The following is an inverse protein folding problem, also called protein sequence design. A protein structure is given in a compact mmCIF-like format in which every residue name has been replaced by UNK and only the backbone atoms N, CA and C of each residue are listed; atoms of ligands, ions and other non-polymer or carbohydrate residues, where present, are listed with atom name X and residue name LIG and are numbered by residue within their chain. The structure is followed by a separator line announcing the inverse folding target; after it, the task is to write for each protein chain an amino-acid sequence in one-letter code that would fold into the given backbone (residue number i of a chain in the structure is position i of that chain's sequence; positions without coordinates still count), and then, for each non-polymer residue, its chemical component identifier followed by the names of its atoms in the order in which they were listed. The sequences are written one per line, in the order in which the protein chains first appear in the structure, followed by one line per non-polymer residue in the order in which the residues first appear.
data_IF_371083859022
#
_entry.id   IF_371083859022
#
_cell.length_a   1.000
_cell.length_b   1.000
_cell.length_c   1.000
_cell.angle_alpha   90.00
_cell.angle_beta   90.00
_cell.angle_gamma   90.00
#
_symmetry.space_group_name_H-M   'P 1'
#
loop_
_entity.id
_entity.type
_entity.pdbx_description
1 polymer ?
#
# COMPACT_ATOMS: atom_id res chain seq x y z
N UNK A 1 38.72 1.57 43.61
CA UNK A 1 39.18 0.03 43.13
C UNK A 1 39.22 -0.39 42.02
N UNK A 2 39.49 0.07 40.49
CA UNK A 2 40.52 -0.51 39.70
C UNK A 2 40.91 -2.25 39.58
N UNK A 3 40.21 -2.49 38.61
CA UNK A 3 40.96 -3.32 37.56
C UNK A 3 40.65 -2.73 36.14
N UNK A 4 41.83 -1.91 34.95
CA UNK A 4 41.74 -2.22 33.64
C UNK A 4 42.54 -3.38 33.56
N UNK A 5 42.03 -4.01 32.27
CA UNK A 5 43.16 -5.16 31.80
C UNK A 5 42.79 -4.89 30.18
N UNK A 6 43.83 -4.78 29.31
CA UNK A 6 43.80 -5.16 28.29
C UNK A 6 44.84 -6.49 27.66
N UNK A 7 44.02 -7.24 26.57
CA UNK A 7 45.34 -7.84 25.42
C UNK A 7 44.44 -8.27 24.33
N UNK A 8 44.92 -7.21 23.19
CA UNK A 8 46.08 -7.84 22.47
C UNK A 8 45.63 -8.96 21.04
N UNK A 9 45.71 -8.70 19.93
CA UNK A 9 45.28 -9.54 19.30
C UNK A 9 45.99 -10.68 18.42
N UNK A 10 45.39 -11.60 17.99
CA UNK A 10 46.28 -12.45 17.00
C UNK A 10 45.94 -12.93 15.95
N UNK A 11 46.89 -12.90 15.25
CA UNK A 11 47.32 -12.96 14.02
C UNK A 11 47.07 -14.28 13.28
N UNK A 12 47.48 -14.67 11.99
CA UNK A 12 47.18 -15.47 11.26
C UNK A 12 46.30 -16.78 10.78
N UNK A 13 46.11 -17.44 9.91
CA UNK A 13 47.16 -18.06 8.96
C UNK A 13 46.68 -17.93 7.52
N UNK A 14 47.12 -17.77 6.63
CA UNK A 14 46.70 -18.29 4.90
C UNK A 14 46.73 -19.35 4.57
N UNK A 15 45.59 -19.82 3.67
CA UNK A 15 45.80 -20.56 2.49
C UNK A 15 44.44 -20.48 1.49
N UNK A 16 44.15 -20.79 0.40
CA UNK A 16 44.45 -21.30 -0.67
C UNK A 16 44.29 -20.95 -1.50
N UNK A 17 45.11 -20.57 -3.00
CA UNK A 17 44.32 -20.13 -3.96
C UNK A 17 44.73 -21.34 -5.15
N UNK A 18 43.63 -22.04 -5.35
CA UNK A 18 43.71 -23.24 -6.44
C UNK A 18 42.25 -23.39 -7.41
N UNK A 19 42.34 -23.13 -8.24
CA UNK A 19 41.43 -24.57 -9.08
C UNK A 19 40.20 -23.62 -10.03
N UNK A 20 40.81 -23.00 -11.14
CA UNK A 20 39.42 -22.82 -12.25
C UNK A 20 38.60 -24.30 -12.72
N UNK A 21 37.70 -24.26 -13.12
CA UNK A 21 36.90 -24.96 -13.17
C UNK A 21 36.21 -24.50 -14.81
N UNK A 22 36.54 -24.11 -15.85
CA UNK A 22 35.43 -24.15 -17.09
C UNK A 22 34.62 -24.99 -17.32
N UNK A 23 33.35 -24.57 -17.17
CA UNK A 23 32.25 -25.60 -18.60
C UNK A 23 31.38 -23.99 -18.96
N UNK A 24 31.86 -24.56 -20.31
CA UNK A 24 30.86 -24.06 -21.35
C UNK A 24 30.18 -25.16 -21.21
N UNK A 25 28.66 -24.91 -22.16
CA UNK A 25 27.68 -25.74 -21.92
C UNK A 25 26.41 -25.27 -22.43
N UNK A 26 26.40 -25.17 -23.71
CA UNK A 26 25.24 -24.53 -24.62
C UNK A 26 23.96 -25.23 -24.70
N UNK A 27 22.70 -24.37 -25.59
CA UNK A 27 21.65 -24.93 -25.77
C UNK A 27 20.61 -24.28 -25.04
N UNK A 28 19.68 -23.05 -25.59
CA UNK A 28 18.81 -23.22 -26.68
C UNK A 28 17.58 -23.97 -26.43
N UNK A 29 16.74 -22.69 -26.07
CA UNK A 29 15.42 -23.31 -26.08
C UNK A 29 14.44 -21.62 -26.48
N UNK A 30 14.42 -21.47 -27.66
CA UNK A 30 13.39 -20.35 -28.25
C UNK A 30 11.98 -21.23 -28.16
N UNK A 31 10.55 -20.56 -27.27
CA UNK A 31 9.39 -20.53 -27.18
C UNK A 31 8.90 -19.69 -27.29
N UNK A 32 8.26 -19.70 -29.02
CA UNK A 32 7.68 -18.58 -29.07
C UNK A 32 5.72 -19.17 -28.70
N UNK A 33 5.38 -18.39 -28.21
CA UNK A 33 3.48 -18.70 -27.63
C UNK A 33 2.73 -17.73 -27.86
N UNK A 34 2.56 -17.42 -29.08
CA UNK A 34 1.16 -16.96 -29.30
C UNK A 34 -0.07 -17.03 -29.30
N UNK A 35 -0.81 -16.48 -28.54
CA UNK A 35 -1.77 -16.66 -27.90
C UNK A 35 -2.63 -15.84 -28.01
N UNK A 36 -3.36 -15.78 -29.11
CA UNK A 36 -4.47 -15.18 -29.69
C UNK A 36 -6.22 -15.55 -29.50
N UNK A 37 -6.65 -14.35 -28.59
CA UNK A 37 -7.59 -14.74 -27.94
C UNK A 37 -8.45 -13.99 -28.18
N UNK A 38 -9.15 -13.24 -29.05
CA UNK A 38 -10.14 -12.37 -29.50
C UNK A 38 -11.74 -12.57 -28.66
N UNK A 39 -12.42 -12.73 -28.02
CA UNK A 39 -13.05 -12.50 -27.69
C UNK A 39 -13.96 -11.16 -27.68
N UNK A 40 -14.92 -11.09 -28.70
CA UNK A 40 -15.98 -10.31 -28.85
C UNK A 40 -17.32 -10.52 -27.70
N UNK A 41 -17.28 -9.70 -26.77
CA UNK A 41 -18.70 -10.11 -26.15
C UNK A 41 -19.46 -8.80 -26.06
N UNK A 42 -20.58 -9.00 -27.40
CA UNK A 42 -21.74 -7.60 -27.49
C UNK A 42 -22.62 -7.91 -26.51
N UNK A 43 -22.55 -7.05 -25.21
CA UNK A 43 -23.54 -7.41 -24.46
C UNK A 43 -25.13 -6.02 -24.90
N UNK A 44 -25.47 -5.92 -25.84
CA UNK A 44 -26.64 -5.09 -25.97
C UNK A 44 -27.48 -5.53 -24.83
N UNK A 45 -27.86 -4.43 -23.62
CA UNK A 45 -28.52 -4.39 -22.93
C UNK A 45 -29.44 -3.24 -22.75
N UNK A 46 -30.45 -2.93 -23.86
CA UNK A 46 -31.56 -1.90 -23.40
C UNK A 46 -32.41 -2.03 -22.35
N UNK A 47 -32.30 -0.96 -22.01
CA UNK A 47 -33.10 -1.45 -20.23
C UNK A 47 -33.74 0.41 -20.32
N UNK A 48 -34.74 0.14 -21.20
CA UNK A 48 -35.95 1.31 -21.22
C UNK A 48 -36.61 1.30 -20.05
N UNK A 49 -36.48 2.13 -18.84
CA UNK A 49 -37.31 1.91 -17.86
C UNK A 49 -38.01 3.32 -17.59
N UNK A 50 -38.86 3.48 -18.33
CA UNK A 50 -40.46 4.85 -18.16
C UNK A 50 -40.72 4.63 -17.01
N UNK A 51 -40.74 5.12 -15.93
CA UNK A 51 -41.24 5.51 -14.88
C UNK A 51 -41.56 6.50 -14.81
N UNK A 52 -42.68 6.67 -15.38
CA UNK A 52 -43.54 7.82 -15.00
C UNK A 52 -44.53 7.52 -14.01
N UNK A 53 -43.90 8.40 -13.08
CA UNK A 53 -44.56 8.58 -11.75
C UNK A 53 -45.11 10.19 -11.46
N UNK A 54 -46.84 10.32 -11.65
CA UNK A 54 -47.10 11.67 -12.02
C UNK A 54 -46.93 12.14 -10.46
N UNK A 55 -46.63 13.26 -9.91
CA UNK A 55 -46.55 14.62 -8.40
C UNK A 55 -48.17 14.28 -8.43
N UNK A 56 -48.91 14.01 -7.34
CA UNK A 56 -50.23 14.60 -7.07
C UNK A 56 -50.13 14.41 -5.66
N UNK A 57 -49.34 15.77 -5.06
CA UNK A 57 -49.59 15.67 -3.29
C UNK A 57 -50.00 16.97 -2.75
N UNK A 58 -51.21 17.83 -2.83
CA UNK A 58 -51.42 18.31 -3.15
C UNK A 58 -51.69 18.74 -1.08
N UNK A 59 -50.69 18.62 -0.54
CA UNK A 59 -50.37 19.25 0.85
C UNK A 59 -50.90 20.20 0.94
N UNK A 60 -51.64 21.16 1.57
CA UNK A 60 -52.48 22.12 1.96
C UNK A 60 -51.57 21.82 3.72
N UNK A 61 -51.14 22.84 3.94
CA UNK A 61 -50.99 23.08 5.15
C UNK A 61 -49.58 23.93 6.31
N UNK A 62 -50.03 25.47 6.61
CA UNK A 62 -49.74 25.92 7.98
C UNK A 62 -47.79 26.10 7.95
N UNK A 63 -48.02 27.98 7.58
CA UNK A 63 -47.16 28.91 7.81
C UNK A 63 -46.63 28.98 9.05
N UNK A 64 -45.38 28.06 9.60
CA UNK A 64 -44.33 28.45 10.29
C UNK A 64 -43.54 29.03 9.30
N UNK A 65 -43.07 30.18 9.42
CA UNK A 65 -41.97 31.18 8.81
C UNK A 65 -41.14 31.72 9.74
N UNK A 66 -40.74 30.52 10.34
CA UNK A 66 -39.73 30.41 11.16
C UNK A 66 -37.87 30.47 9.80
N UNK A 67 -37.13 31.14 10.04
CA UNK A 67 -35.66 31.09 9.47
C UNK A 67 -35.90 29.12 8.84
N UNK A 68 -35.82 29.26 7.90
CA UNK A 68 -35.60 27.43 7.51
C UNK A 68 -33.97 27.74 6.93
N UNK A 69 -33.16 27.08 7.34
CA UNK A 69 -31.90 26.98 7.63
C UNK A 69 -32.20 25.63 6.46
N UNK A 70 -32.29 26.59 5.08
CA UNK A 70 -32.08 25.63 4.20
C UNK A 70 -30.59 25.12 3.77
N UNK A 71 -30.07 24.07 4.65
CA UNK A 71 -29.42 23.26 4.22
C UNK A 71 -29.58 22.82 3.39
N UNK A 72 -28.26 23.43 2.29
CA UNK A 72 -28.43 22.81 0.59
C UNK A 72 -28.27 21.17 0.61
N UNK A 73 -29.01 20.75 -0.63
CA UNK A 73 -29.21 19.11 -0.86
C UNK A 73 -27.52 18.86 -0.77
N UNK A 74 -27.25 17.41 -0.32
CA UNK A 74 -25.59 16.61 -0.98
C UNK A 74 -25.36 17.09 -1.92
N UNK A 75 -26.25 17.29 -3.00
CA UNK A 75 -25.40 17.87 -3.99
C UNK A 75 -25.23 19.37 -4.19
N UNK A 76 -25.44 20.27 -3.48
CA UNK A 76 -25.00 21.31 -3.37
C UNK A 76 -23.56 21.57 -2.11
N UNK A 77 -23.32 20.32 -1.82
CA UNK A 77 -21.81 20.57 -0.86
C UNK A 77 -20.58 20.77 -2.45
N UNK A 78 -19.98 21.33 -2.28
CA UNK A 78 -18.61 21.38 -3.32
C UNK A 78 -17.96 20.00 -3.10
N UNK A 79 -17.65 19.48 -4.40
CA UNK A 79 -16.68 18.09 -4.56
C UNK A 79 -15.63 18.31 -3.61
N UNK A 80 -15.13 17.32 -2.65
CA UNK A 80 -14.05 16.82 -1.88
C UNK A 80 -12.90 17.19 -2.93
N UNK A 81 -12.28 18.41 -2.34
CA UNK A 81 -10.86 18.88 -3.62
C UNK A 81 -9.84 18.00 -2.66
N UNK A 82 -9.11 16.92 -3.77
CA UNK A 82 -8.22 16.06 -2.94
C UNK A 82 -6.85 16.83 -3.55
N UNK A 83 -6.32 17.00 -2.06
CA UNK A 83 -4.82 17.10 -2.12
C UNK A 83 -3.69 16.38 -1.91
N UNK A 84 -2.80 16.74 -3.21
CA UNK A 84 -1.66 15.76 -3.18
C UNK A 84 -0.72 15.11 -2.13
N UNK A 85 -0.51 14.54 -1.69
CA UNK A 85 -0.23 14.17 -0.44
C UNK A 85 1.81 14.68 -0.32
N UNK A 86 2.07 14.76 -1.40
CA UNK A 86 3.10 15.02 -1.80
C UNK A 86 2.70 17.66 -1.37
N UNK A 87 2.45 17.85 -1.77
CA UNK A 87 1.78 19.28 -1.51
C UNK A 87 1.75 19.18 -0.38
N UNK A 88 1.18 18.62 1.06
CA UNK A 88 0.86 19.08 2.02
C UNK A 88 1.55 19.65 2.43
N UNK A 89 1.23 20.79 3.11
CA UNK A 89 2.64 22.15 3.85
C UNK A 89 3.26 21.58 5.00
N UNK A 90 4.45 21.92 4.85
CA UNK A 90 5.42 21.38 5.96
C UNK A 90 5.31 20.23 6.51
N UNK A 91 4.90 18.91 5.15
CA UNK A 91 5.15 17.81 5.27
C UNK A 91 6.77 17.25 5.01
N UNK A 92 7.31 16.95 6.00
CA UNK A 92 8.68 16.34 6.17
C UNK A 92 9.31 14.94 5.28
N UNK A 93 8.34 14.05 5.96
CA UNK A 93 8.76 12.47 6.07
C UNK A 93 7.32 11.96 5.86
N UNK A 94 7.64 10.63 5.43
CA UNK A 94 6.34 9.69 5.53
C UNK A 94 7.22 8.30 6.23
N UNK A 95 6.20 7.36 6.83
CA UNK A 95 6.93 6.18 7.87
C UNK A 95 6.43 5.62 7.66
N UNK A 96 6.55 4.53 6.89
CA UNK A 96 5.57 2.53 6.77
C UNK A 96 6.22 1.84 8.34
N UNK A 97 5.63 1.45 9.14
CA UNK A 97 5.29 0.50 10.11
C UNK A 97 5.12 -0.79 9.57
N UNK A 98 6.05 -1.48 9.46
CA UNK A 98 6.06 -2.85 9.01
C UNK A 98 6.43 -3.70 10.81
N UNK A 99 5.77 -5.07 10.34
CA UNK A 99 5.18 -5.56 11.62
C UNK A 99 5.66 -6.99 11.43
N UNK A 100 7.11 -7.23 11.16
CA UNK A 100 7.41 -8.64 10.87
C UNK A 100 8.35 -9.14 11.99
N UNK A 101 7.61 -10.22 12.82
CA UNK A 101 8.74 -10.23 14.10
C UNK A 101 8.76 -9.33 15.30
N UNK A 102 9.52 -9.97 15.72
CA UNK A 102 10.11 -8.98 17.36
C UNK A 102 8.89 -8.14 18.22
N UNK A 103 9.72 -7.20 18.80
CA UNK A 103 8.89 -6.80 20.07
C UNK A 103 7.98 -5.48 19.79
N UNK A 104 8.32 -5.04 18.30
CA UNK A 104 7.54 -3.50 18.12
C UNK A 104 7.97 -3.58 16.67
N UNK A 105 7.03 -2.53 15.64
CA UNK A 105 7.25 -2.29 14.29
C UNK A 105 8.48 -1.55 14.22
N UNK A 106 8.93 -2.23 12.99
CA UNK A 106 10.13 -1.54 12.28
C UNK A 106 9.97 -0.21 11.44
N UNK A 107 10.08 0.92 11.32
CA UNK A 107 9.92 2.19 11.02
C UNK A 107 10.59 2.25 9.67
N UNK A 108 10.54 2.34 8.97
CA UNK A 108 10.95 3.08 7.30
C UNK A 108 10.62 4.52 7.02
N UNK A 109 10.88 5.43 6.77
CA UNK A 109 11.32 6.80 7.05
C UNK A 109 11.96 7.10 5.73
N UNK A 110 10.80 7.58 4.98
CA UNK A 110 11.08 8.62 3.27
C UNK A 110 11.15 9.91 3.25
N UNK A 111 11.72 10.46 3.10
CA UNK A 111 11.62 12.17 2.22
C UNK A 111 10.68 11.81 1.72
N UNK A 112 9.79 13.17 1.44
CA UNK A 112 8.70 13.48 0.12
C UNK A 112 9.06 13.36 -0.79
N UNK A 113 10.05 13.78 -1.45
CA UNK A 113 10.36 13.60 -2.27
C UNK A 113 11.62 12.50 -2.86
N UNK A 114 11.50 11.81 -2.12
CA UNK A 114 12.10 10.25 -2.10
C UNK A 114 11.97 9.58 -3.58
N UNK A 115 13.32 8.90 -3.96
CA UNK A 115 13.02 8.04 -4.94
C UNK A 115 12.21 6.81 -4.78
N UNK A 116 12.06 6.36 -3.22
CA UNK A 116 11.14 4.91 -3.05
C UNK A 116 9.63 5.95 -2.98
N UNK A 117 9.03 6.89 -2.79
CA UNK A 117 7.79 7.17 -3.05
C UNK A 117 7.42 7.69 -4.44
N UNK A 118 8.53 8.35 -4.90
CA UNK A 118 8.47 9.15 -6.38
C UNK A 118 8.46 8.05 -7.59
N UNK A 119 8.44 6.98 -7.28
CA UNK A 119 8.70 5.89 -8.56
C UNK A 119 8.54 4.71 -8.51
N UNK A 120 7.28 4.39 -8.53
CA UNK A 120 6.93 2.78 -8.41
C UNK A 120 8.17 1.55 -8.93
N UNK A 121 8.64 0.73 -8.34
CA UNK A 121 9.50 -0.32 -8.69
C UNK A 121 8.82 -1.28 -10.08
N UNK A 122 9.43 -1.47 -10.65
CA UNK A 122 9.14 -2.92 -11.75
C UNK A 122 9.31 -4.15 -11.16
N UNK A 123 8.55 -4.94 -11.88
CA UNK A 123 8.37 -6.87 -11.09
C UNK A 123 9.68 -7.29 -11.77
N UNK A 124 10.16 -8.18 -11.26
CA UNK A 124 10.00 -8.80 -9.93
C UNK A 124 10.64 -8.09 -8.91
N UNK A 125 9.89 -7.97 -7.40
CA UNK A 125 10.78 -7.29 -6.34
C UNK A 125 11.55 -8.43 -5.81
N UNK A 126 12.54 -7.83 -5.60
CA UNK A 126 13.87 -9.04 -5.60
C UNK A 126 14.73 -8.00 -3.80
N UNK A 127 15.46 -8.74 -3.70
CA UNK A 127 16.60 -8.45 -2.52
C UNK A 127 17.52 -7.04 -3.11
N UNK A 128 17.93 -6.85 -4.32
CA UNK A 128 18.10 -5.69 -4.51
C UNK A 128 17.06 -4.69 -5.50
N UNK A 129 15.71 -5.08 -4.96
CA UNK A 129 14.84 -4.24 -5.83
C UNK A 129 13.15 -4.16 -5.03
N UNK A 130 13.60 -3.11 -3.77
CA UNK A 130 12.54 -3.44 -3.31
C UNK A 130 12.64 -1.78 -2.15
N UNK A 131 11.91 -1.13 -1.63
CA UNK A 131 12.27 -0.04 -0.25
C UNK A 131 12.20 -0.34 0.90
N UNK A 132 11.43 -1.77 1.20
CA UNK A 132 11.25 -2.21 2.08
C UNK A 132 11.54 -3.56 2.27
N UNK A 133 12.41 -4.08 3.15
CA UNK A 133 12.37 -5.90 3.39
C UNK A 133 11.44 -6.74 4.89
N UNK A 134 10.59 -7.91 4.24
CA UNK A 134 10.05 -8.18 5.56
C UNK A 134 10.56 -9.34 5.86
N UNK A 135 10.16 -10.17 5.72
CA UNK A 135 10.58 -11.46 6.59
C UNK A 135 11.51 -12.12 5.02
N UNK A 136 11.72 -13.18 5.04
CA UNK A 136 12.76 -13.79 4.06
C UNK A 136 11.67 -14.03 2.87
N UNK A 137 12.37 -13.31 1.80
CA UNK A 137 11.77 -13.59 0.44
C UNK A 137 10.24 -12.51 0.68
N UNK A 138 10.22 -11.61 1.42
CA UNK A 138 9.13 -10.73 1.39
C UNK A 138 9.66 -9.31 0.98
N UNK A 139 9.26 -8.52 0.08
CA UNK A 139 9.73 -7.37 -0.54
C UNK A 139 8.85 -6.82 -0.81
N UNK A 140 8.87 -5.18 -0.38
CA UNK A 140 7.47 -4.26 -0.38
C UNK A 140 8.26 -2.69 -1.55
N UNK A 141 7.24 -2.62 -1.93
CA UNK A 141 7.68 -0.90 -2.75
C UNK A 141 6.47 -0.03 -2.24
N UNK A 142 6.69 0.96 -2.25
CA UNK A 142 5.69 1.83 -1.74
C UNK A 142 6.00 3.28 -2.42
N UNK A 143 4.70 4.10 -2.81
CA UNK A 143 4.76 5.18 -3.42
C UNK A 143 3.36 5.66 -3.74
N UNK A 144 3.20 7.24 -3.79
CA UNK A 144 2.02 7.85 -4.37
C UNK A 144 1.16 7.28 -5.05
N UNK A 145 -0.42 7.10 -4.72
CA UNK A 145 -0.83 7.02 -5.72
C UNK A 145 -2.89 7.39 -5.80
N UNK A 146 -3.16 6.83 -6.90
CA UNK A 146 -4.43 6.96 -6.73
C UNK A 146 -5.06 6.42 -5.84
N UNK A 147 -6.35 6.35 -5.37
CA UNK A 147 -7.64 5.28 -4.78
C UNK A 147 -7.77 3.76 -4.64
N UNK A 148 -7.31 3.59 -6.23
CA UNK A 148 -7.69 1.90 -6.29
C UNK A 148 -6.29 1.69 -6.47
N UNK A 149 -4.62 2.40 -5.89
CA UNK A 149 -3.66 1.83 -5.54
C UNK A 149 -2.43 1.67 -6.66
N UNK A 150 -2.95 2.51 -8.05
CA UNK A 150 -2.31 2.74 -8.93
C UNK A 150 -1.37 3.79 -8.64
N UNK A 151 -0.05 3.59 -9.34
CA UNK A 151 0.88 5.14 -9.19
C UNK A 151 0.51 6.28 -9.83
N UNK A 152 0.24 7.30 -8.82
CA UNK A 152 0.48 8.63 -9.38
C UNK A 152 1.16 9.63 -8.46
N UNK A 153 1.92 10.26 -9.18
CA UNK A 153 2.61 11.08 -8.51
C UNK A 153 2.27 12.15 -7.47
N UNK A 154 1.21 13.02 -8.25
CA UNK A 154 0.29 13.77 -7.68
C UNK A 154 -0.85 13.52 -7.08
N UNK A 155 -0.88 11.94 -6.32
CA UNK A 155 -1.81 11.28 -5.66
C UNK A 155 -2.16 11.69 -4.61
N UNK A 156 -3.63 11.42 -3.92
CA UNK A 156 -3.82 12.04 -2.76
C UNK A 156 -4.07 11.00 -1.69
N UNK A 157 -3.51 9.43 -2.09
CA UNK A 157 -3.21 8.12 -1.50
C UNK A 157 -1.82 8.02 -1.44
N UNK A 158 -1.73 6.54 -0.27
CA UNK A 158 -0.18 5.99 0.01
C UNK A 158 -0.42 4.66 -0.61
N UNK A 159 0.15 3.84 -0.99
CA UNK A 159 0.11 2.73 -1.38
C UNK A 159 1.54 1.90 -0.99
N UNK A 160 1.09 0.92 -0.19
CA UNK A 160 2.08 -0.40 0.11
C UNK A 160 1.88 -0.93 -1.02
N UNK A 161 2.82 -1.89 -1.63
CA UNK A 161 2.57 -3.20 -2.29
C UNK A 161 4.05 -3.80 -2.40
N UNK A 162 3.38 -5.49 -2.01
CA UNK A 162 4.36 -6.61 -1.85
C UNK A 162 4.40 -7.69 -2.71
N UNK A 163 5.17 -8.39 -2.28
CA UNK A 163 5.37 -9.72 -2.99
C UNK A 163 6.26 -10.61 -1.54
N UNK A 164 5.47 -11.93 -1.61
CA UNK A 164 6.09 -12.99 -0.90
C UNK A 164 6.04 -14.44 -0.98
N UNK A 165 7.02 -14.60 -0.70
CA UNK A 165 7.23 -16.29 -2.02
C UNK A 165 7.07 -17.45 -1.19
N UNK A 166 6.51 -17.14 0.21
CA UNK A 166 6.63 -18.18 0.81
C UNK A 166 4.87 -18.81 1.23
N UNK A 167 4.49 -20.45 1.26
CA UNK A 167 3.12 -20.46 1.43
C UNK A 167 2.94 -21.29 2.56
N UNK A 168 2.02 -22.07 3.10
CA UNK A 168 2.17 -22.90 3.99
C UNK A 168 3.08 -23.73 4.40
N UNK A 169 3.69 -23.52 5.16
CA UNK A 169 3.08 -23.28 6.99
C UNK A 169 3.47 -21.90 7.21
N UNK A 170 4.03 -20.93 6.22
CA UNK A 170 4.42 -19.64 6.85
C UNK A 170 3.43 -19.26 7.36
N UNK A 171 3.59 -17.90 7.82
CA UNK A 171 2.91 -17.10 8.06
C UNK A 171 1.82 -16.29 6.94
N UNK A 172 1.41 -15.04 6.76
CA UNK A 172 0.87 -14.21 5.43
C UNK A 172 1.94 -13.11 5.44
N UNK A 173 2.11 -12.56 4.63
CA UNK A 173 2.99 -11.29 4.13
C UNK A 173 1.77 -10.01 4.17
N UNK A 174 3.09 -8.73 3.49
CA UNK A 174 2.44 -7.43 3.81
C UNK A 174 2.24 -6.99 5.07
N UNK A 175 3.20 -7.34 6.34
CA UNK A 175 2.69 -6.85 7.40
C UNK A 175 2.44 -5.59 8.32
N UNK A 176 1.77 -4.77 7.35
CA UNK A 176 1.30 -3.58 7.36
C UNK A 176 0.94 -3.24 9.02
N UNK A 177 1.39 -2.21 9.98
CA UNK A 177 0.98 -1.59 11.05
C UNK A 177 0.22 -0.54 10.60
N UNK A 178 0.74 0.28 10.00
CA UNK A 178 0.12 2.12 9.78
C UNK A 178 1.38 2.61 9.20
N UNK A 179 0.97 3.92 8.42
CA UNK A 179 1.28 4.63 7.92
C UNK A 179 1.65 6.20 8.79
N UNK A 180 2.35 6.49 8.90
CA UNK A 180 2.70 8.45 9.26
C UNK A 180 2.87 9.20 8.08
N UNK A 181 2.37 10.09 8.49
CA UNK A 181 2.52 11.63 7.81
C UNK A 181 3.47 12.47 9.27
N UNK A 182 4.14 13.23 8.94
CA UNK A 182 5.61 13.23 9.94
C UNK A 182 5.88 14.66 9.40
N UNK A 183 4.99 15.92 10.27
CA UNK A 183 5.10 17.32 9.71
C UNK A 183 5.96 18.18 10.37
N UNK A 184 6.95 18.81 10.12
CA UNK A 184 8.16 19.69 10.82
C UNK A 184 8.09 21.05 11.69
N UNK A 185 6.65 20.68 12.49
CA UNK A 185 6.16 21.01 14.00
C UNK A 185 6.07 20.13 14.56
N UNK A 186 6.36 18.51 14.56
CA UNK A 186 6.58 17.37 14.98
C UNK A 186 5.14 16.61 15.55
N UNK A 187 3.44 17.17 15.01
CA UNK A 187 2.82 16.62 14.88
C UNK A 187 2.82 15.30 14.05
N UNK A 188 1.72 14.44 14.04
CA UNK A 188 1.75 13.04 13.15
C UNK A 188 0.48 12.83 12.55
N UNK A 189 0.17 12.53 11.49
CA UNK A 189 -1.42 11.74 11.08
C UNK A 189 -0.60 10.42 10.55
N UNK A 190 -1.75 9.65 10.88
CA UNK A 190 -2.01 8.65 10.58
C UNK A 190 -3.09 8.11 9.43
N UNK A 191 -2.80 7.15 8.80
CA UNK A 191 -4.25 6.83 8.16
C UNK A 191 -5.21 6.45 8.31
N UNK A 192 -6.44 7.14 7.74
CA UNK A 192 -7.65 7.51 8.47
C UNK A 192 -8.76 6.21 7.93
N UNK A 193 -8.51 5.76 6.62
CA UNK A 193 -9.19 4.83 6.11
C UNK A 193 -8.48 4.09 5.38
N UNK A 194 -8.95 2.33 5.00
CA UNK A 194 -8.35 1.87 3.53
C UNK A 194 -9.25 2.15 2.43
N UNK A 195 -8.58 2.53 1.66
CA UNK A 195 -9.20 2.69 0.03
C UNK A 195 -9.19 1.32 -0.70
N UNK A 196 -8.37 0.73 -1.00
CA UNK A 196 -8.36 -0.53 -1.71
C UNK A 196 -6.89 -1.62 -0.97
N UNK A 197 -7.76 -2.77 -1.17
CA UNK A 197 -6.84 -3.61 -1.10
C UNK A 197 -6.26 -4.95 -2.04
N UNK A 198 -5.38 -5.97 -1.85
CA UNK A 198 -5.39 -7.07 -2.44
C UNK A 198 -4.95 -7.68 -1.74
N UNK A 199 -5.73 -8.90 -1.18
CA UNK A 199 -5.13 -10.13 -0.82
C UNK A 199 -5.05 -11.48 -1.72
N UNK A 200 -3.81 -12.37 -1.44
CA UNK A 200 -3.63 -13.32 -2.55
C UNK A 200 -3.57 -14.29 -1.57
N UNK A 201 -3.26 -15.48 -2.13
CA UNK A 201 -2.69 -16.82 -2.07
C UNK A 201 -3.31 -17.58 -0.53
N UNK A 202 -2.75 -18.59 -0.20
CA UNK A 202 -2.50 -18.74 1.51
C UNK A 202 -2.30 -18.53 2.81
N UNK A 203 -3.06 -18.08 3.57
CA UNK A 203 -2.78 -17.40 4.96
C UNK A 203 -2.82 -16.04 4.55
N UNK A 204 -3.69 -15.60 3.63
CA UNK A 204 -4.38 -13.79 3.71
C UNK A 204 -5.65 -14.47 4.87
N UNK A 205 -5.50 -13.40 5.61
CA UNK A 205 -6.51 -12.67 6.18
C UNK A 205 -6.82 -10.91 6.19
N UNK A 206 -8.10 -10.97 5.12
CA UNK A 206 -8.00 -9.81 4.85
C UNK A 206 -8.99 -8.77 5.33
N UNK A 207 -9.91 -9.64 6.70
CA UNK A 207 -10.55 -8.98 7.83
C UNK A 207 -9.79 -8.18 8.45
N UNK A 208 -8.31 -8.40 8.24
CA UNK A 208 -7.50 -7.55 9.33
C UNK A 208 -6.82 -6.20 8.44
N UNK A 209 -7.06 -6.19 7.37
CA UNK A 209 -6.81 -4.85 6.70
C UNK A 209 -6.85 -3.37 7.65
N UNK A 210 -8.04 -3.44 8.30
CA UNK A 210 -8.38 -2.46 9.38
C UNK A 210 -7.31 -2.02 10.18
N UNK A 211 -6.47 -2.88 10.83
CA UNK A 211 -5.60 -2.80 11.41
C UNK A 211 -4.52 -1.78 11.15
N UNK A 212 -4.04 -1.32 9.76
CA UNK A 212 -3.76 -0.85 9.20
C UNK A 212 -3.82 0.84 9.60
N UNK A 213 -5.11 1.12 9.94
CA UNK A 213 -5.54 2.39 10.47
C UNK A 213 -6.02 2.43 11.72
N UNK A 214 -5.71 1.83 12.91
CA UNK A 214 -6.47 1.23 13.98
C UNK A 214 -5.60 2.30 15.27
N UNK A 215 -4.54 2.93 14.93
CA UNK A 215 -4.05 3.55 15.78
C UNK A 215 -3.32 2.61 16.61
N UNK A 216 -3.02 1.29 16.71
CA UNK A 216 -2.03 0.57 17.31
C UNK A 216 -1.11 -0.09 16.04
N UNK A 217 -0.12 0.44 17.26
CA UNK A 217 1.36 -0.48 16.11
C UNK A 217 1.73 -1.57 16.39
N UNK A 218 0.98 -2.19 17.29
CA UNK A 218 1.11 -3.66 17.61
C UNK A 218 0.18 -4.32 17.10
N UNK A 219 -0.80 -3.93 16.14
CA UNK A 219 -1.31 -4.97 15.05
C UNK A 219 -0.95 -4.66 13.69
N UNK A 220 -1.49 -5.31 12.90
CA UNK A 220 -1.11 -5.19 11.37
C UNK A 220 -1.60 -6.23 10.19
N UNK A 221 -1.77 -5.83 9.53
CA UNK A 221 -2.07 -6.46 8.30
C UNK A 221 -1.63 -7.81 8.12
N UNK A 222 -2.38 -9.10 7.14
CA UNK A 222 -1.95 -9.85 6.30
C UNK A 222 -2.87 -10.41 5.25
N UNK A 223 -2.01 -9.94 4.45
CA UNK A 223 -2.02 -10.10 3.11
C UNK A 223 -2.06 -11.70 2.06
N UNK A 224 -1.53 -12.28 3.08
CA UNK A 224 -1.39 -13.79 2.47
C UNK A 224 0.12 -14.06 1.60
N UNK A 225 0.22 -14.28 0.17
CA UNK A 225 1.32 -14.82 -0.78
C UNK A 225 1.23 -14.54 -2.05
N UNK A 226 2.27 -14.42 -2.73
CA UNK A 226 2.13 -14.17 -4.47
C UNK A 226 2.85 -15.52 -4.70
N UNK A 227 2.63 -16.71 -3.96
CA UNK A 227 3.10 -17.86 -5.05
C UNK A 227 2.30 -18.22 -6.22
N UNK A 228 2.20 -18.62 -7.24
CA UNK A 228 1.56 -18.34 -8.33
C UNK A 228 0.68 -17.46 -8.68
N UNK A 229 0.84 -16.37 -7.84
CA UNK A 229 0.17 -15.51 -8.57
C UNK A 229 0.78 -14.00 -9.43
N UNK A 230 0.22 -13.69 -10.18
CA UNK A 230 0.81 -12.45 -11.11
C UNK A 230 0.91 -11.13 -10.66
N UNK A 231 -0.02 -10.83 -9.39
CA UNK A 231 -0.51 -9.74 -9.04
C UNK A 231 0.61 -9.43 -7.52
N UNK A 232 0.84 -8.84 -7.07
CA UNK A 232 1.21 -8.62 -5.89
C UNK A 232 0.14 -7.63 -4.92
N UNK A 233 0.49 -8.24 -3.49
CA UNK A 233 -0.33 -7.99 -2.47
C UNK A 233 0.05 -6.36 -2.32
N UNK A 234 -1.55 -5.40 -1.92
CA UNK A 234 -1.68 -4.31 -1.76
C UNK A 234 -2.28 -3.84 -0.49
N UNK A 235 -2.04 -2.63 0.03
CA UNK A 235 -3.08 -1.96 0.89
C UNK A 235 -2.71 -0.32 0.37
N UNK A 236 -3.78 0.37 0.15
CA UNK A 236 -3.68 1.73 -0.49
C UNK A 236 -4.40 2.49 0.94
N UNK A 237 -4.06 3.57 1.78
CA UNK A 237 -4.56 4.78 2.64
C UNK A 237 -4.90 5.55 2.11
N UNK A 238 -6.11 6.37 2.55
CA UNK A 238 -6.25 8.15 2.55
C UNK A 238 -6.37 8.29 3.57
N UNK A 239 -6.33 9.60 4.06
CA UNK A 239 -5.55 10.52 4.92
C UNK A 239 -6.67 11.79 5.35
N UNK A 240 -7.02 12.26 6.26
CA UNK A 240 -7.82 13.40 6.24
C UNK A 240 -7.52 14.63 5.49
N UNK A 241 -5.81 14.91 5.81
CA UNK A 241 -5.39 16.00 5.48
C UNK A 241 -5.92 16.00 3.86
N UNK A 242 -5.71 15.33 3.06
CA UNK A 242 -5.59 15.03 1.71
C UNK A 242 -6.93 14.14 0.72
N UNK A 243 -7.27 12.96 1.37
CA UNK A 243 -7.98 12.74 0.59
C UNK A 243 -9.99 12.91 0.97
N UNK A 244 -9.36 13.40 2.68
CA UNK A 244 -10.65 14.04 3.41
C UNK A 244 -11.42 12.41 3.97
N UNK A 245 -12.54 12.68 4.85
CA UNK A 245 -13.26 11.35 5.49
C UNK A 245 -13.27 10.44 4.29
N UNK A 246 -13.79 8.85 4.58
CA UNK A 246 -14.68 7.97 4.21
C UNK A 246 -15.26 8.90 3.63
N UNK A 247 -15.91 8.14 1.90
CA UNK A 247 -16.96 8.84 1.16
C UNK A 247 -18.15 8.06 1.59
#
# INVERSE_FOLDING_TARGET
MLTLACAKPGADDGRDPTGGVTTQGESGSSGDGDGDGSGDGDGDGDGDGDGDGDPTGDGDGDGDDGPKFDLGTPDDLPPVELVPVMDLPNLESITFYERTGGMAPTPFTFTVNGPELTVRLDDPLLNNNHDIPGASGEFYDVYYSDEDGGFQLDGSYLTISGTFTQALPAGGGLNLAEISLNFSDQTVEYGNYVASFVALGDNAVPENVERAIDGDLQTHTTMGNTVGQMDRLRVTLGFDSTSGPPG
#
